data_IF_355762496177
#
_entry.id   IF_355762496177
#
_cell.length_a   1.000
_cell.length_b   1.000
_cell.length_c   1.000
_cell.angle_alpha   90.00
_cell.angle_beta   90.00
_cell.angle_gamma   90.00
#
_symmetry.space_group_name_H-M   'P 1'
#
loop_
_entity.id
_entity.type
_entity.pdbx_description
1 polymer ?
#
# COMPACT_ATOMS: atom_id res chain seq x y z
N UNK A 1 -6.41 1.91 6.18
CA UNK A 1 -5.98 1.94 4.73
C UNK A 1 -4.77 1.47 4.82
N UNK A 2 -4.27 0.37 4.09
CA UNK A 2 -3.03 0.12 3.79
C UNK A 2 -2.51 0.13 2.38
N UNK A 3 -1.18 0.08 2.19
CA UNK A 3 -1.29 0.86 0.83
C UNK A 3 -0.21 1.04 -0.14
N UNK A 4 0.31 0.75 -0.97
CA UNK A 4 1.52 1.63 -1.52
C UNK A 4 1.25 2.66 -2.56
N UNK A 5 2.06 3.86 -2.75
CA UNK A 5 2.44 4.81 -3.44
C UNK A 5 3.67 4.66 -4.49
N UNK A 6 3.35 4.21 -5.74
CA UNK A 6 4.65 4.25 -6.68
C UNK A 6 4.79 4.96 -6.98
N UNK A 7 5.44 5.74 -7.39
CA UNK A 7 6.39 7.50 -8.19
C UNK A 7 7.26 6.82 -8.95
N UNK A 8 7.92 7.50 -9.76
CA UNK A 8 8.93 7.54 -10.67
C UNK A 8 8.48 6.96 -12.09
N UNK A 9 6.96 6.93 -12.36
CA UNK A 9 6.90 6.21 -13.63
C UNK A 9 5.93 7.29 -14.83
N UNK A 10 5.73 7.45 -16.05
CA UNK A 10 4.80 8.37 -16.34
C UNK A 10 3.32 8.65 -15.81
N UNK A 11 2.53 8.09 -15.19
CA UNK A 11 1.34 8.38 -14.77
C UNK A 11 1.15 9.39 -13.37
N UNK A 12 2.83 10.07 -12.78
CA UNK A 12 2.85 10.80 -11.79
C UNK A 12 3.14 10.16 -10.41
N UNK A 13 2.08 9.29 -9.68
CA UNK A 13 1.76 8.87 -8.58
C UNK A 13 1.10 7.56 -8.58
N UNK A 14 0.97 6.36 -8.35
CA UNK A 14 -0.13 5.60 -8.77
C UNK A 14 -0.33 5.05 -6.82
N UNK A 15 -1.53 4.81 -6.51
CA UNK A 15 -1.91 4.54 -5.28
C UNK A 15 -2.29 3.14 -5.45
N UNK A 16 -1.84 1.89 -4.69
CA UNK A 16 -2.76 0.38 -5.08
C UNK A 16 -2.85 -0.01 -3.26
N UNK A 17 -3.74 -0.73 -3.06
CA UNK A 17 -3.84 -0.90 -1.84
C UNK A 17 -5.64 -1.41 -1.28
N UNK A 18 -5.80 -1.72 -0.22
CA UNK A 18 -6.67 -2.64 0.43
C UNK A 18 -7.71 -1.24 1.34
N UNK A 19 -9.06 -1.22 1.28
CA UNK A 19 -9.89 -0.36 1.73
C UNK A 19 -10.48 -0.99 3.66
N UNK A 20 -9.90 -1.65 3.75
CA UNK A 20 -10.41 -2.23 5.06
C UNK A 20 -10.03 -0.68 6.10
N UNK A 21 -11.41 -0.60 6.92
CA UNK A 21 -11.15 0.11 8.08
C UNK A 21 -11.72 -0.61 9.25
N UNK A 22 -12.16 -0.04 10.56
CA UNK A 22 -11.86 -0.43 11.65
C UNK A 22 -13.42 -0.80 11.77
N UNK A 23 -14.13 -0.50 11.38
CA UNK A 23 -15.44 -0.76 11.68
C UNK A 23 -15.64 -2.23 10.62
N UNK A 24 -15.46 -2.47 9.74
CA UNK A 24 -15.48 -3.36 8.98
C UNK A 24 -14.13 -4.73 9.21
N UNK A 25 -13.18 -4.26 9.64
CA UNK A 25 -12.45 -5.51 10.26
C UNK A 25 -12.83 -6.16 11.48
N UNK A 26 -13.74 -5.03 12.52
CA UNK A 26 -14.48 -5.66 13.66
C UNK A 26 -15.63 -6.39 13.54
N UNK A 27 -16.38 -6.33 12.43
CA UNK A 27 -17.61 -7.17 12.12
C UNK A 27 -17.00 -8.32 11.12
N UNK A 28 -15.70 -8.73 10.77
CA UNK A 28 -14.89 -9.66 10.16
C UNK A 28 -14.23 -10.51 11.46
N UNK A 29 -13.94 -9.77 12.27
CA UNK A 29 -12.91 -10.45 13.54
C UNK A 29 -13.57 -9.46 14.59
N UNK A 30 -14.23 -9.77 15.58
CA UNK A 30 -14.62 -8.77 16.83
C UNK A 30 -13.13 -8.53 17.39
N UNK A 31 -13.51 -7.27 18.14
CA UNK A 31 -12.26 -6.67 18.72
C UNK A 31 -10.61 -6.43 17.72
N UNK A 32 -10.39 -7.09 16.40
CA UNK A 32 -9.52 -6.75 16.13
C UNK A 32 -9.25 -5.38 14.82
N UNK A 33 -7.69 -4.88 15.19
CA UNK A 33 -7.67 -4.09 13.65
C UNK A 33 -7.63 -4.18 12.43
N UNK A 34 -8.18 -3.24 11.97
CA UNK A 34 -7.98 -3.81 10.18
C UNK A 34 -6.45 -4.11 9.97
N UNK A 35 -5.36 -3.17 10.45
CA UNK A 35 -3.53 -3.81 10.49
C UNK A 35 -3.38 -5.20 10.39
N UNK A 36 -3.99 -5.34 11.90
CA UNK A 36 -4.10 -6.88 12.45
C UNK A 36 -4.24 -8.31 11.19
N UNK A 37 -5.74 -7.12 10.75
CA UNK A 37 -6.98 -8.41 9.76
C UNK A 37 -6.19 -8.15 8.56
N UNK A 38 -5.27 -7.42 8.24
CA UNK A 38 -4.71 -7.44 6.60
C UNK A 38 -3.37 -8.50 6.83
N UNK A 39 -2.83 -8.16 7.47
CA UNK A 39 -1.45 -9.03 8.14
C UNK A 39 -1.41 -10.20 8.44
N UNK A 40 -2.53 -10.80 9.33
CA UNK A 40 -2.93 -12.28 9.42
C UNK A 40 -3.02 -12.98 8.24
N UNK A 41 -4.33 -12.00 7.39
CA UNK A 41 -4.64 -12.50 6.13
C UNK A 41 -3.97 -12.97 5.31
N UNK A 42 -2.74 -12.38 4.79
CA UNK A 42 -1.48 -12.48 4.10
C UNK A 42 -0.61 -13.84 4.35
N UNK A 43 -0.72 -13.78 5.90
CA UNK A 43 -0.20 -15.56 6.13
C UNK A 43 -0.71 -16.35 6.09
N UNK A 44 -2.29 -16.10 6.81
CA UNK A 44 -3.09 -17.38 6.12
C UNK A 44 -3.42 -17.69 4.92
N UNK A 45 -3.43 -16.70 3.90
CA UNK A 45 -3.12 -17.16 2.44
C UNK A 45 -1.85 -17.68 1.76
N UNK A 46 -0.95 -17.67 2.28
CA UNK A 46 0.30 -18.22 2.15
C UNK A 46 0.69 -19.27 2.36
N UNK A 47 -0.02 -20.14 4.02
CA UNK A 47 0.03 -21.19 4.80
C UNK A 47 -1.28 -22.22 3.71
N UNK A 48 -2.64 -21.45 3.31
CA UNK A 48 -3.50 -22.02 3.17
C UNK A 48 -2.86 -22.59 1.35
N UNK A 49 -2.07 -21.83 0.83
CA UNK A 49 -1.83 -21.77 -0.94
C UNK A 49 -0.36 -23.11 -0.53
N UNK A 50 0.07 -22.72 0.17
CA UNK A 50 1.00 -24.23 0.77
C UNK A 50 0.93 -25.50 0.76
N UNK A 51 -0.75 -25.70 1.64
CA UNK A 51 -1.08 -26.97 1.79
C UNK A 51 -2.11 -27.10 0.39
N UNK A 52 -2.37 -26.46 -0.19
CA UNK A 52 -2.82 -27.01 -1.57
C UNK A 52 -2.19 -27.03 -2.62
N UNK A 53 -0.68 -26.76 -2.28
CA UNK A 53 0.23 -27.41 -3.10
C UNK A 53 1.50 -28.00 -3.05
N UNK A 54 1.43 -28.97 -2.07
CA UNK A 54 2.29 -29.21 -1.20
C UNK A 54 4.18 -29.90 -1.91
N UNK A 55 3.49 -30.19 -3.35
CA UNK A 55 4.72 -30.55 -3.97
C UNK A 55 5.78 -29.48 -4.36
N UNK A 56 5.73 -28.23 -3.94
CA UNK A 56 6.31 -27.18 -4.19
C UNK A 56 7.52 -27.03 -3.80
N UNK A 57 7.88 -27.50 -2.82
CA UNK A 57 9.11 -27.09 -1.71
C UNK A 57 8.75 -26.03 -0.86
N UNK A 58 10.43 -25.69 -0.90
CA UNK A 58 10.86 -24.46 -0.03
C UNK A 58 10.31 -23.13 -0.97
N UNK A 59 9.20 -22.21 -0.43
CA UNK A 59 10.01 -20.92 -1.37
C UNK A 59 9.77 -19.91 -0.38
N UNK A 60 10.25 -18.82 -0.82
CA UNK A 60 10.09 -17.55 -0.49
C UNK A 60 9.06 -16.29 -0.72
N UNK A 61 8.34 -15.29 -0.40
CA UNK A 61 7.20 -15.03 -0.68
C UNK A 61 7.02 -14.04 -1.82
N UNK A 62 9.00 -13.72 -2.17
CA UNK A 62 9.23 -13.28 -3.99
C UNK A 62 8.52 -14.37 -5.08
N UNK A 63 8.69 -15.20 -4.55
CA UNK A 63 8.32 -16.55 -5.81
C UNK A 63 6.87 -17.04 -5.88
N UNK A 64 6.35 -16.57 -4.67
CA UNK A 64 5.05 -17.25 -4.38
C UNK A 64 4.50 -16.76 -5.88
N UNK A 65 3.51 -18.05 -6.07
CA UNK A 65 2.12 -17.20 -7.41
C UNK A 65 0.96 -16.42 -6.88
N UNK A 66 1.44 -14.72 -6.55
CA UNK A 66 0.61 -13.92 -6.00
C UNK A 66 -0.39 -13.77 -6.20
N UNK A 67 -1.22 -14.22 -7.46
CA UNK A 67 -2.18 -14.01 -7.32
C UNK A 67 -3.18 -15.10 -7.24
N UNK A 68 -2.18 -16.36 -7.19
CA UNK A 68 -3.62 -17.46 -6.34
C UNK A 68 -3.23 -17.38 -4.87
N UNK A 69 -2.12 -16.68 -4.55
CA UNK A 69 -2.00 -16.76 -2.99
C UNK A 69 -2.87 -15.67 -2.86
N UNK A 70 -3.08 -14.78 -3.48
CA UNK A 70 -3.93 -13.38 -2.78
C UNK A 70 -5.25 -13.46 -3.12
N UNK A 71 -5.90 -14.59 -3.76
CA UNK A 71 -6.72 -15.07 -3.31
C UNK A 71 -7.65 -15.73 -2.44
N UNK A 72 -6.78 -16.44 -1.71
CA UNK A 72 -7.57 -16.86 -0.29
C UNK A 72 -7.15 -15.72 0.35
N UNK A 73 -6.79 -14.46 0.86
CA UNK A 73 -7.25 -13.37 1.49
C UNK A 73 -7.80 -12.15 0.66
N UNK A 74 -8.23 -11.95 -0.43
CA UNK A 74 -9.24 -10.69 -0.69
C UNK A 74 -10.55 -10.63 -0.03
N UNK A 75 -11.23 -11.26 0.70
CA UNK A 75 -12.34 -11.34 1.84
C UNK A 75 -11.92 -10.69 2.76
N UNK A 76 -10.73 -10.46 3.42
CA UNK A 76 -10.28 -9.98 4.08
C UNK A 76 -9.42 -8.09 4.12
N UNK A 77 -9.99 -7.81 2.55
CA UNK A 77 -8.79 -6.44 2.82
C UNK A 77 -10.15 -5.39 2.58
N UNK A 78 -11.52 -5.97 2.60
CA UNK A 78 -12.16 -4.49 2.16
C UNK A 78 -12.70 -3.59 1.28
N UNK A 79 -12.46 -4.60 -0.18
CA UNK A 79 -11.99 -4.18 -1.06
C UNK A 79 -10.42 -3.50 -1.64
N UNK A 80 -10.45 -4.34 -2.87
CA UNK A 80 -8.79 -3.82 -3.52
C UNK A 80 -9.57 -2.82 -4.38
N UNK A 81 -8.51 -1.54 -4.20
CA UNK A 81 -8.03 -0.30 -5.37
C UNK A 81 -6.78 0.13 -5.42
N UNK A 82 -6.70 0.46 -6.87
CA UNK A 82 -5.45 0.39 -7.33
C UNK A 82 -5.69 1.33 -8.67
N UNK A 83 -5.34 2.67 -8.80
CA UNK A 83 -5.80 3.65 -9.45
C UNK A 83 -4.42 5.02 -9.77
N UNK A 84 -4.10 5.74 -10.80
CA UNK A 84 -3.70 6.85 -10.99
C UNK A 84 -3.88 7.39 -10.07
N UNK A 85 -2.92 8.67 -9.29
CA UNK A 85 -3.28 9.50 -7.85
C UNK A 85 -2.81 10.77 -9.01
N UNK A 86 -3.27 12.06 -8.42
CA UNK A 86 -2.63 12.67 -9.29
C UNK A 86 -2.26 13.83 -8.19
N UNK A 87 -1.35 12.95 -7.72
CA UNK A 87 -0.56 13.28 -6.20
C UNK A 87 0.69 13.94 -6.55
N UNK A 88 1.67 14.69 -6.15
CA UNK A 88 3.00 14.89 -6.27
C UNK A 88 3.33 15.64 -4.65
N UNK A 89 4.62 16.13 -4.35
CA UNK A 89 5.35 16.10 -3.55
C UNK A 89 5.17 17.69 -3.01
N UNK A 90 5.19 18.17 -3.67
CA UNK A 90 4.75 19.70 -3.92
C UNK A 90 3.16 20.00 -3.50
N UNK A 91 2.44 19.15 -4.42
CA UNK A 91 0.94 19.59 -4.37
C UNK A 91 0.18 19.79 -2.74
N UNK A 92 -0.17 20.65 -2.74
CA UNK A 92 -0.71 21.64 -1.94
C UNK A 92 0.15 21.89 -0.04
N UNK A 93 1.27 22.04 -0.73
CA UNK A 93 2.10 22.54 0.24
C UNK A 93 1.76 24.07 0.65
N UNK A 94 1.26 24.51 1.13
CA UNK A 94 1.13 25.64 1.57
C UNK A 94 2.04 25.99 3.08
N UNK A 95 3.39 26.83 2.59
CA UNK A 95 3.96 26.49 3.45
C UNK A 95 3.80 27.79 3.82
N UNK A 96 3.48 28.49 5.10
CA UNK A 96 3.03 29.51 5.63
C UNK A 96 4.90 30.05 5.76
N UNK A 97 5.33 29.80 6.30
CA UNK A 97 6.75 30.34 6.11
C UNK A 97 7.75 30.35 5.00
N UNK A 98 7.27 30.20 3.67
CA UNK A 98 8.46 30.51 2.69
C UNK A 98 8.84 30.92 2.84
N UNK A 99 9.33 32.02 3.39
CA UNK A 99 10.30 33.03 3.09
C UNK A 99 11.13 33.13 4.01
N UNK A 100 11.17 32.18 5.23
CA UNK A 100 11.67 32.04 6.57
C UNK A 100 12.76 31.18 6.51
N UNK A 101 12.63 29.63 5.84
CA UNK A 101 12.96 28.96 5.69
C UNK A 101 14.23 28.73 4.99
N UNK A 102 14.27 29.42 3.78
CA UNK A 102 15.39 29.58 2.99
C UNK A 102 14.91 28.57 1.65
N UNK A 103 14.18 27.44 1.97
CA UNK A 103 13.70 26.30 1.10
C UNK A 103 13.40 26.56 -0.28
N UNK A 104 14.47 26.46 -1.43
CA UNK A 104 14.20 26.20 -2.66
C UNK A 104 13.28 24.82 -3.27
N UNK A 105 12.12 24.57 -3.78
CA UNK A 105 11.47 23.74 -3.93
C UNK A 105 11.76 23.89 -5.96
N UNK A 106 12.34 22.51 -6.00
CA UNK A 106 12.73 22.36 -7.81
C UNK A 106 11.02 21.71 -8.46
N UNK A 107 10.35 22.59 -8.62
CA UNK A 107 9.34 22.35 -9.52
C UNK A 107 8.82 22.29 -10.91
N UNK A 108 10.36 22.10 -11.36
CA UNK A 108 10.42 21.39 -12.52
C UNK A 108 10.75 20.39 -12.29
N UNK A 109 10.98 19.66 -11.45
CA UNK A 109 11.30 18.05 -10.90
C UNK A 109 10.37 17.86 -9.71
N UNK A 110 8.96 17.39 -9.19
CA UNK A 110 8.36 17.45 -8.19
C UNK A 110 9.11 16.34 -7.10
N UNK A 111 9.39 15.62 -8.04
CA UNK A 111 9.95 14.06 -7.10
C UNK A 111 11.33 13.63 -6.74
N UNK A 112 12.24 14.77 -6.93
CA UNK A 112 13.42 14.90 -6.17
C UNK A 112 13.31 14.97 -4.53
N UNK A 113 14.37 14.04 -4.70
CA UNK A 113 14.39 13.95 -3.24
C UNK A 113 14.52 15.11 -2.15
N UNK A 114 15.46 15.97 -2.20
CA UNK A 114 14.96 17.32 -2.17
C UNK A 114 13.78 17.85 -1.35
N UNK A 115 12.62 17.57 -2.28
CA UNK A 115 11.63 18.20 -1.93
C UNK A 115 10.62 17.34 -1.27
N UNK A 116 10.93 16.12 -0.93
CA UNK A 116 10.57 15.28 0.72
C UNK A 116 10.79 15.89 2.00
N UNK A 117 12.08 16.74 1.85
CA UNK A 117 12.40 17.42 3.07
C UNK A 117 11.61 18.31 3.65
N UNK A 118 10.98 17.77 4.95
CA UNK A 118 10.41 18.59 5.95
C UNK A 118 10.87 19.66 6.55
#
# INVERSE_FOLDING_TARGET
>A
RLGVLLMGHPYKSWWTGSLLNIHDSRKLIPKQSATTVQVSSAVYAAVAWAMANPNRGYMVPDDMPWREVLAYSEKYWGGYHSEAADWDPLMHRNDLFKGWNGRVYDESDPWQFSNFLA
#
